data_IF_096625884103
#
_entry.id   IF_096625884103
#
_cell.length_a   1.000
_cell.length_b   1.000
_cell.length_c   1.000
_cell.angle_alpha   90.00
_cell.angle_beta   90.00
_cell.angle_gamma   90.00
#
_symmetry.space_group_name_H-M   'P 1'
#
loop_
_entity.id
_entity.type
_entity.pdbx_description
1 polymer ?
#
# COMPACT_ATOMS: atom_id res chain seq x y z
N UNK A 1 1.97 2.10 -7.04
CA UNK A 1 1.76 3.37 -7.80
C UNK A 1 0.26 3.77 -7.95
N UNK A 2 -0.83 4.48 -7.36
CA UNK A 2 -2.34 4.33 -7.57
C UNK A 2 -2.34 5.94 -8.06
N UNK A 3 -1.68 6.31 -9.49
CA UNK A 3 -1.71 7.23 -10.01
C UNK A 3 -3.18 6.88 -10.77
N UNK A 4 -4.58 6.78 -11.21
CA UNK A 4 -5.81 6.24 -11.87
C UNK A 4 -5.25 7.13 -13.23
N UNK A 5 -4.71 8.25 -13.18
CA UNK A 5 -4.48 9.36 -14.58
C UNK A 5 -3.64 8.52 -15.51
N UNK A 6 -2.79 7.35 -15.09
CA UNK A 6 -1.51 7.81 -15.73
C UNK A 6 -1.63 5.76 -16.09
N UNK A 7 -2.27 4.73 -15.49
CA UNK A 7 -1.50 3.32 -15.42
C UNK A 7 -3.07 2.59 -14.50
N UNK A 8 -2.78 1.11 -14.42
CA UNK A 8 -3.39 0.12 -13.59
C UNK A 8 -3.57 0.73 -12.02
N UNK A 9 -4.32 0.70 -11.77
CA UNK A 9 -4.44 1.16 -10.15
C UNK A 9 -4.38 -0.14 -9.09
N UNK A 10 -2.98 -0.31 -8.71
CA UNK A 10 -3.31 -1.71 -7.80
C UNK A 10 -3.09 -1.13 -6.37
N UNK A 11 -4.31 -0.88 -5.61
CA UNK A 11 -4.21 -0.27 -3.99
C UNK A 11 -2.86 -1.15 -3.44
N UNK A 12 -2.63 -0.37 -2.22
CA UNK A 12 -1.36 -0.40 -1.44
C UNK A 12 -1.54 -1.84 -1.08
N UNK A 13 -2.98 -2.19 -0.38
CA UNK A 13 -3.87 -3.08 -0.08
C UNK A 13 -2.87 -4.55 -0.97
N UNK A 14 -3.24 -4.66 -1.77
CA UNK A 14 -2.89 -5.35 -3.05
C UNK A 14 -1.37 -5.07 -3.69
N UNK A 15 -0.68 -4.44 -3.59
CA UNK A 15 0.81 -4.63 -3.66
C UNK A 15 1.45 -4.89 -2.34
N UNK A 16 0.89 -4.87 -1.10
CA UNK A 16 1.08 -5.02 -0.02
C UNK A 16 1.21 -6.90 -0.28
N UNK A 17 -0.01 -7.51 -0.47
CA UNK A 17 -0.50 -8.94 -0.41
C UNK A 17 0.53 -9.02 -1.43
N UNK A 18 0.56 -8.95 -2.67
CA UNK A 18 1.65 -9.36 -3.61
C UNK A 18 3.43 -9.50 -3.16
N UNK A 19 3.35 -8.34 -2.05
CA UNK A 19 4.96 -8.58 -1.81
C UNK A 19 4.69 -9.63 -0.91
N UNK A 20 3.78 -9.91 0.12
CA UNK A 20 4.29 -11.04 0.99
C UNK A 20 3.84 -12.86 0.11
N UNK A 21 3.20 -12.50 -0.38
CA UNK A 21 3.66 -13.92 -1.76
C UNK A 21 4.79 -13.72 -2.04
N UNK A 22 5.82 -12.87 -2.55
CA UNK A 22 6.91 -12.49 -3.04
C UNK A 22 7.74 -12.83 -1.92
N UNK A 23 7.94 -12.15 -0.72
CA UNK A 23 8.47 -12.86 0.30
C UNK A 23 8.46 -14.33 0.74
N UNK A 24 7.38 -14.93 0.59
CA UNK A 24 7.17 -16.16 1.59
C UNK A 24 8.11 -16.91 0.36
N UNK A 25 8.06 -16.68 -1.04
CA UNK A 25 8.65 -17.57 -2.57
C UNK A 25 10.23 -17.19 -1.96
N UNK A 26 10.71 -15.96 -2.15
CA UNK A 26 12.16 -16.20 -1.55
C UNK A 26 12.48 -16.41 -0.57
N UNK A 27 11.62 -17.09 0.67
CA UNK A 27 11.93 -17.85 1.85
C UNK A 27 11.84 -19.10 1.13
N UNK A 28 11.17 -20.03 0.91
CA UNK A 28 11.43 -21.22 0.23
C UNK A 28 12.56 -21.08 -0.54
N UNK A 29 13.23 -20.42 -1.29
CA UNK A 29 14.02 -20.15 -1.96
C UNK A 29 15.77 -20.02 -1.90
N UNK A 30 15.35 -19.49 -0.37
CA UNK A 30 16.95 -18.82 -0.13
C UNK A 30 16.94 -19.98 1.33
N UNK A 31 16.06 -21.49 2.08
CA UNK A 31 15.87 -21.83 2.41
C UNK A 31 15.45 -21.55 4.27
N UNK A 32 14.35 -20.75 4.23
CA UNK A 32 13.74 -20.18 5.66
C UNK A 32 13.37 -18.75 5.74
N UNK A 33 13.10 -18.28 6.37
CA UNK A 33 12.47 -17.22 6.69
C UNK A 33 13.15 -16.38 7.38
N UNK A 34 13.99 -16.60 8.17
CA UNK A 34 15.37 -15.60 8.58
C UNK A 34 16.17 -14.98 7.76
N UNK A 35 16.43 -16.22 7.09
CA UNK A 35 17.68 -15.88 5.62
C UNK A 35 16.83 -14.47 4.57
N UNK A 36 15.77 -15.25 4.07
CA UNK A 36 14.71 -14.19 3.53
C UNK A 36 14.76 -12.99 3.97
N UNK A 37 14.12 -12.55 5.58
CA UNK A 37 13.83 -11.67 6.20
C UNK A 37 15.34 -10.50 6.20
N UNK A 38 16.45 -11.18 6.55
CA UNK A 38 17.63 -10.75 6.34
C UNK A 38 17.88 -10.09 4.56
N UNK A 39 17.53 -10.94 3.69
CA UNK A 39 17.76 -9.93 2.77
C UNK A 39 17.31 -9.15 2.33
N UNK A 40 15.82 -9.59 2.44
CA UNK A 40 14.94 -8.15 2.08
C UNK A 40 14.94 -7.24 3.12
N UNK A 41 15.75 -7.13 4.11
CA UNK A 41 16.29 -6.13 4.89
C UNK A 41 17.48 -5.13 4.30
N UNK A 42 17.49 -5.85 2.93
CA UNK A 42 18.39 -4.86 2.53
C UNK A 42 17.90 -4.04 1.13
N UNK A 43 17.00 -4.15 1.09
CA UNK A 43 16.16 -3.45 0.08
C UNK A 43 15.66 -1.92 0.55
N UNK A 44 16.11 -1.10 -0.80
CA UNK A 44 14.92 -0.06 -0.37
C UNK A 44 13.43 -0.30 -0.87
N UNK A 45 12.71 0.56 -0.57
CA UNK A 45 10.99 0.57 -0.39
C UNK A 45 10.83 1.70 -0.80
N UNK A 46 10.39 2.25 -1.76
CA UNK A 46 10.21 4.05 -1.88
C UNK A 46 8.90 3.45 -2.20
N UNK A 47 7.94 4.59 -1.10
CA UNK A 47 6.65 4.81 -1.14
C UNK A 47 6.20 6.05 -1.87
N UNK A 48 5.21 6.20 -3.03
CA UNK A 48 4.80 8.07 -3.07
C UNK A 48 3.53 7.36 -2.97
N UNK A 49 2.83 8.34 -2.26
CA UNK A 49 1.66 9.16 -1.48
C UNK A 49 1.36 10.32 -1.69
N UNK A 50 0.31 10.40 -2.82
CA UNK A 50 -0.08 12.04 -2.49
C UNK A 50 -2.00 12.32 -2.91
N UNK A 51 -1.83 13.38 -3.30
CA UNK A 51 -2.99 14.38 -3.50
C UNK A 51 -3.88 13.41 -4.26
N UNK A 52 -3.41 13.11 -5.37
CA UNK A 52 -4.12 11.94 -6.17
C UNK A 52 -5.10 11.00 -5.44
N UNK A 53 -4.19 10.00 -4.48
CA UNK A 53 -5.03 9.01 -3.69
C UNK A 53 -6.15 9.70 -2.61
N UNK A 54 -6.07 10.98 -2.53
CA UNK A 54 -7.23 11.38 -1.78
C UNK A 54 -8.14 11.37 -2.05
N UNK A 55 -7.65 12.47 -3.33
CA UNK A 55 -9.06 12.37 -4.33
C UNK A 55 -9.80 11.60 -5.34
N UNK A 56 -9.07 11.21 -5.75
CA UNK A 56 -10.06 9.55 -6.34
C UNK A 56 -10.44 8.64 -5.37
N UNK A 57 -9.87 8.53 -3.78
CA UNK A 57 -10.92 7.55 -3.00
C UNK A 57 -11.75 8.27 -2.42
N UNK A 58 -12.10 9.53 -2.18
CA UNK A 58 -12.59 10.48 -1.70
C UNK A 58 -13.95 10.85 -2.59
N UNK A 59 -13.69 11.66 -4.07
CA UNK A 59 -14.34 11.72 -5.22
C UNK A 59 -14.61 10.95 -6.06
N UNK A 60 -13.97 9.73 -6.10
CA UNK A 60 -13.77 8.46 -7.14
C UNK A 60 -15.67 8.18 -7.74
N UNK A 61 -16.02 8.06 -8.76
CA UNK A 61 -17.06 6.89 -9.07
C UNK A 61 -16.62 5.69 -8.61
N UNK A 62 -17.78 5.12 -7.92
CA UNK A 62 -17.91 3.91 -7.08
C UNK A 62 -17.27 3.53 -5.53
N UNK A 63 -16.78 5.14 -5.18
CA UNK A 63 -16.04 5.15 -3.94
C UNK A 63 -17.79 5.85 -2.90
N UNK A 64 -18.02 5.65 -1.72
CA UNK A 64 -18.92 6.46 -1.04
C UNK A 64 -18.76 7.14 0.08
N UNK A 65 -16.85 7.30 -0.13
CA UNK A 65 -16.36 8.05 0.87
C UNK A 65 -16.61 9.06 0.76
N UNK A 66 -16.81 10.24 0.27
CA UNK A 66 -17.80 11.77 0.15
C UNK A 66 -18.99 11.70 0.90
N UNK A 67 -20.01 10.47 1.04
CA UNK A 67 -20.91 10.56 2.22
C UNK A 67 -21.05 10.16 2.92
N UNK A 68 -19.59 9.30 3.22
CA UNK A 68 -19.47 8.99 4.80
C UNK A 68 -18.78 9.46 6.02
N UNK A 69 -18.02 10.27 5.17
CA UNK A 69 -16.54 11.18 5.94
C UNK A 69 -16.83 12.81 5.47
N UNK A 70 -16.55 13.28 6.34
CA UNK A 70 -15.89 14.69 6.23
C UNK A 70 -14.74 14.54 5.27
N UNK A 71 -14.40 16.04 4.49
CA UNK A 71 -12.65 15.54 4.26
C UNK A 71 -11.62 15.57 5.36
N UNK A 72 -11.99 16.29 6.34
CA UNK A 72 -11.16 16.04 7.43
C UNK A 72 -10.78 14.61 7.78
N UNK A 73 -12.09 14.24 8.40
CA UNK A 73 -12.34 12.40 8.89
C UNK A 73 -11.86 11.55 7.84
N UNK A 74 -12.08 12.28 6.75
CA UNK A 74 -11.13 10.54 5.60
C UNK A 74 -9.94 11.23 5.45
N UNK A 75 -9.42 12.28 5.39
CA UNK A 75 -7.89 12.73 5.81
C UNK A 75 -6.79 11.88 6.75
N UNK A 76 -7.80 11.54 7.93
CA UNK A 76 -7.20 11.27 9.04
C UNK A 76 -7.37 9.22 8.85
N UNK A 77 -8.02 9.20 8.22
CA UNK A 77 -8.61 7.25 7.76
C UNK A 77 -7.64 7.07 6.88
N UNK A 78 -6.80 7.61 5.72
CA UNK A 78 -5.61 8.15 4.88
C UNK A 78 -4.83 7.83 5.63
N UNK A 79 -4.34 8.96 6.48
CA UNK A 79 -2.96 9.00 6.82
C UNK A 79 -3.11 7.23 8.34
N UNK A 80 -4.39 7.00 8.91
CA UNK A 80 -4.21 6.21 9.90
C UNK A 80 -3.80 4.61 8.90
N UNK A 81 -4.22 4.65 7.71
CA UNK A 81 -4.31 3.24 6.91
C UNK A 81 -2.67 3.24 6.34
N UNK A 82 -2.15 4.38 5.96
CA UNK A 82 -0.99 4.33 5.40
C UNK A 82 0.28 4.04 6.26
N UNK A 83 0.14 4.53 7.64
CA UNK A 83 1.15 4.32 8.81
C UNK A 83 0.94 3.26 8.96
N UNK A 84 -0.23 2.61 9.17
CA UNK A 84 -0.11 0.44 9.39
C UNK A 84 0.60 -0.13 7.89
N UNK A 85 -0.23 0.59 7.40
CA UNK A 85 0.38 -0.16 5.70
C UNK A 85 2.11 -0.38 5.32
N UNK A 86 2.66 0.99 5.81
CA UNK A 86 4.27 1.21 5.60
C UNK A 86 4.86 -0.09 6.84
N UNK A 87 4.06 -0.18 8.10
CA UNK A 87 4.56 -0.91 8.89
C UNK A 87 4.83 -2.50 8.57
N UNK A 88 4.11 -3.02 7.24
CA UNK A 88 3.89 -4.25 6.55
C UNK A 88 5.29 -4.32 6.07
N UNK A 89 5.53 -3.31 5.23
CA UNK A 89 6.62 -3.44 4.03
C UNK A 89 8.06 -3.73 4.56
N UNK A 90 8.19 -3.59 5.73
CA UNK A 90 9.59 -3.90 6.57
C UNK A 90 9.40 -5.45 6.75
#
# INVERSE_FOLDING_TARGET
>A
MTASLLGQRYTMDLQLYNHKIIASRIAKELGGADVARKYLGQCIYAVEIGYNDYLNNYYGEGYNSSKIYTPEQFAQLLVQTYETQLEIVQ
#
